data_IF_096632476633
#
_entry.id   IF_096632476633
#
_cell.length_a   1.000
_cell.length_b   1.000
_cell.length_c   1.000
_cell.angle_alpha   90.00
_cell.angle_beta   90.00
_cell.angle_gamma   90.00
#
_symmetry.space_group_name_H-M   'P 1'
#
loop_
_entity.id
_entity.type
_entity.pdbx_description
1 polymer ?
#
# COMPACT_ATOMS: atom_id res chain seq x y z
N UNK A 1 25.33 -1.59 -12.62
CA UNK A 1 25.03 -2.45 -11.81
C UNK A 1 23.63 -3.45 -12.56
N UNK A 2 23.79 -4.76 -13.27
CA UNK A 2 22.82 -5.76 -13.88
C UNK A 2 22.84 -6.74 -13.05
N UNK A 3 21.90 -6.56 -12.11
CA UNK A 3 21.05 -8.08 -11.83
C UNK A 3 20.35 -9.04 -12.45
N UNK A 4 20.90 -9.85 -11.97
CA UNK A 4 20.61 -11.34 -12.71
C UNK A 4 18.95 -11.14 -12.82
N UNK A 5 18.13 -11.96 -13.81
CA UNK A 5 17.05 -12.27 -13.33
C UNK A 5 16.44 -12.71 -12.07
N UNK A 6 16.88 -13.56 -11.97
CA UNK A 6 17.04 -14.59 -10.64
C UNK A 6 17.07 -13.62 -9.27
N UNK A 7 18.34 -12.93 -9.03
CA UNK A 7 18.74 -11.77 -8.24
C UNK A 7 17.25 -10.89 -8.25
N UNK A 8 16.76 -10.45 -9.40
CA UNK A 8 15.79 -9.28 -9.16
C UNK A 8 14.60 -10.15 -8.68
N UNK A 9 14.19 -11.10 -8.85
CA UNK A 9 12.75 -12.04 -8.24
C UNK A 9 13.31 -12.01 -6.85
N UNK A 10 14.26 -12.60 -6.36
CA UNK A 10 14.68 -12.47 -5.29
C UNK A 10 14.57 -11.76 -4.33
N UNK A 11 14.89 -10.03 -5.02
CA UNK A 11 14.68 -9.08 -3.97
C UNK A 11 13.09 -8.60 -3.94
N UNK A 12 12.63 -8.42 -4.92
CA UNK A 12 11.16 -8.23 -4.94
C UNK A 12 10.27 -9.25 -4.26
N UNK A 13 10.82 -10.88 -4.14
CA UNK A 13 9.63 -11.52 -3.31
C UNK A 13 10.37 -11.21 -1.40
N UNK A 14 11.63 -10.98 -1.01
CA UNK A 14 11.86 -9.88 -0.06
C UNK A 14 10.92 -8.99 0.42
N UNK A 15 11.08 -8.08 -0.90
CA UNK A 15 10.23 -6.87 -0.17
C UNK A 15 9.16 -6.68 -0.05
N UNK A 16 8.25 -7.72 -0.81
CA UNK A 16 7.08 -8.42 -0.23
C UNK A 16 6.61 -8.98 0.72
N UNK A 17 7.37 -10.03 1.10
CA UNK A 17 7.55 -10.58 2.51
C UNK A 17 7.51 -9.61 3.83
N UNK A 18 8.42 -8.66 3.56
CA UNK A 18 8.91 -7.57 4.28
C UNK A 18 7.15 -6.56 4.50
N UNK A 19 6.46 -6.59 3.60
CA UNK A 19 5.34 -5.42 2.90
C UNK A 19 4.30 -6.24 4.01
N UNK A 20 4.25 -7.50 3.70
CA UNK A 20 3.35 -8.77 3.96
C UNK A 20 3.18 -8.45 5.37
N UNK A 21 4.87 -9.00 6.59
CA UNK A 21 5.03 -8.90 7.67
C UNK A 21 4.72 -7.44 8.50
N UNK A 22 4.80 -6.26 7.77
CA UNK A 22 4.65 -4.90 8.09
C UNK A 22 2.83 -5.09 8.15
N UNK A 23 2.26 -5.31 6.95
CA UNK A 23 0.87 -5.49 7.31
C UNK A 23 0.25 -6.23 8.39
N UNK A 24 0.42 -7.39 8.38
CA UNK A 24 0.34 -8.89 9.58
C UNK A 24 0.62 -8.01 10.93
N UNK A 25 1.70 -7.30 11.14
CA UNK A 25 2.23 -7.01 12.65
C UNK A 25 0.97 -5.79 13.21
N UNK A 26 0.58 -4.80 12.09
CA UNK A 26 0.20 -3.64 12.37
C UNK A 26 -1.10 -3.35 12.30
N UNK A 27 -1.65 -4.21 11.63
CA UNK A 27 -3.28 -4.11 11.46
C UNK A 27 -3.96 -5.36 12.74
N UNK A 28 -4.97 -4.68 13.42
CA UNK A 28 -5.54 -5.38 14.45
C UNK A 28 -7.22 -5.72 14.41
N UNK A 29 -6.98 -5.73 13.43
CA UNK A 29 -8.73 -6.23 13.20
C UNK A 29 -8.68 -7.06 12.17
N UNK A 30 -9.68 -8.04 11.95
CA UNK A 30 -9.63 -8.81 10.98
C UNK A 30 -9.99 -8.57 9.52
N UNK A 31 -9.42 -9.19 8.64
CA UNK A 31 -9.45 -8.74 7.10
C UNK A 31 -9.76 -9.88 6.51
N UNK A 32 -10.70 -9.46 5.39
CA UNK A 32 -11.08 -10.48 3.98
C UNK A 32 -9.56 -10.43 2.92
N UNK A 33 -9.47 -11.54 2.15
CA UNK A 33 -8.15 -11.85 1.58
C UNK A 33 -7.79 -10.91 0.72
N UNK A 34 -8.39 -10.21 -0.19
CA UNK A 34 -8.66 -8.99 -0.75
C UNK A 34 -8.70 -7.71 -0.08
N UNK A 35 -8.69 -7.35 0.95
CA UNK A 35 -8.41 -6.21 1.89
C UNK A 35 -6.67 -6.26 2.09
N UNK A 36 -6.25 -7.99 2.58
CA UNK A 36 -5.46 -7.72 2.95
C UNK A 36 -4.03 -7.98 1.66
N UNK A 37 -4.68 -8.09 0.72
CA UNK A 37 -3.91 -8.25 -0.78
C UNK A 37 -3.65 -6.57 -1.15
N UNK A 38 -4.75 -6.09 -0.94
CA UNK A 38 -4.68 -4.49 -1.47
C UNK A 38 -4.08 -3.72 -0.41
N UNK A 39 -3.72 -3.95 0.77
CA UNK A 39 -2.73 -3.34 1.86
C UNK A 39 -1.61 -3.53 1.27
N UNK A 40 -1.38 -5.21 1.28
CA UNK A 40 0.26 -5.72 0.88
C UNK A 40 0.67 -4.78 -0.52
N UNK A 41 0.17 -4.79 -1.60
CA UNK A 41 0.49 -4.03 -2.64
C UNK A 41 0.59 -2.83 -1.92
N UNK A 42 -0.12 -1.81 -1.23
CA UNK A 42 0.24 -0.52 -0.95
C UNK A 42 1.23 -0.66 0.07
N UNK A 43 1.32 -1.09 1.05
CA UNK A 43 2.91 -1.25 1.78
C UNK A 43 4.20 -1.33 1.22
N UNK A 44 3.74 -2.26 0.08
CA UNK A 44 5.12 -2.78 -0.81
C UNK A 44 5.46 -1.21 -1.76
N UNK A 45 4.32 -0.67 -1.82
CA UNK A 45 5.26 0.72 -2.58
C UNK A 45 5.41 2.31 -1.89
N UNK A 46 4.84 2.04 -0.62
CA UNK A 46 4.88 3.16 0.59
C UNK A 46 6.03 2.91 2.10
N UNK A 47 6.30 1.71 1.72
CA UNK A 47 7.04 0.77 3.06
C UNK A 47 6.21 0.95 4.38
N UNK A 48 6.88 -0.05 4.85
CA UNK A 48 6.45 -0.40 6.36
C UNK A 48 6.02 0.94 6.99
N UNK A 49 7.01 1.58 7.26
CA UNK A 49 7.45 2.56 8.03
C UNK A 49 6.49 3.75 8.15
N UNK A 50 5.99 4.21 6.83
CA UNK A 50 4.82 5.28 6.73
C UNK A 50 3.80 4.43 6.60
N UNK A 51 3.13 3.12 6.39
CA UNK A 51 2.26 2.83 6.88
C UNK A 51 1.94 2.32 7.89
N UNK A 52 2.71 1.91 8.85
CA UNK A 52 2.85 2.47 10.64
C UNK A 52 2.43 3.74 10.97
N UNK A 53 2.66 4.84 10.35
CA UNK A 53 2.27 6.16 10.78
C UNK A 53 1.40 6.63 10.21
N UNK A 54 0.48 6.11 9.25
CA UNK A 54 -0.43 6.30 8.30
C UNK A 54 -1.88 6.35 9.07
N UNK A 55 -2.86 7.29 8.73
CA UNK A 55 -4.12 8.15 9.18
C UNK A 55 -4.91 6.18 8.63
N UNK A 56 -4.72 5.86 7.20
CA UNK A 56 -5.34 4.62 6.81
C UNK A 56 -4.92 3.45 7.99
N UNK A 57 -3.76 3.27 8.44
CA UNK A 57 -4.21 2.21 9.28
C UNK A 57 -4.51 2.35 10.65
N UNK A 58 -4.55 3.53 11.07
CA UNK A 58 -5.26 4.79 12.60
C UNK A 58 -7.00 4.40 12.16
N UNK A 59 -7.53 4.91 11.08
CA UNK A 59 -9.28 3.97 10.71
C UNK A 59 -9.34 2.59 10.63
N UNK A 60 -8.46 2.22 10.27
CA UNK A 60 -8.26 0.20 9.30
C UNK A 60 -8.24 -0.40 11.28
N UNK A 61 -7.92 0.48 12.19
CA UNK A 61 -7.60 -0.53 12.94
C UNK A 61 -8.71 -0.08 14.28
N UNK A 62 -9.40 0.67 13.84
CA UNK A 62 -10.88 0.88 14.57
C UNK A 62 -11.77 1.04 13.55
N UNK A 63 -11.77 -0.01 12.70
CA UNK A 63 -13.06 -0.53 11.90
C UNK A 63 -13.09 -0.10 11.14
N UNK A 64 -12.93 0.73 10.45
CA UNK A 64 -13.47 2.37 10.05
C UNK A 64 -13.31 1.98 8.42
N UNK A 65 -13.55 0.85 8.02
CA UNK A 65 -13.33 0.11 6.44
C UNK A 65 -13.05 1.15 5.60
N UNK A 66 -14.94 1.87 5.19
CA UNK A 66 -14.73 2.93 4.31
C UNK A 66 -13.71 4.24 4.15
N UNK A 67 -13.49 4.81 5.42
CA UNK A 67 -13.08 5.72 5.66
C UNK A 67 -11.06 5.33 5.36
N UNK A 68 -10.79 4.19 6.03
CA UNK A 68 -9.45 3.48 5.67
C UNK A 68 -9.11 3.38 4.24
N UNK A 69 -10.24 3.02 3.51
CA UNK A 69 -10.00 2.80 1.53
C UNK A 69 -10.19 3.95 1.45
N UNK A 70 -10.42 5.05 1.64
CA UNK A 70 -10.69 6.77 1.16
C UNK A 70 -9.31 7.01 1.27
N UNK A 71 -8.58 6.85 2.31
CA UNK A 71 -6.80 6.79 2.68
C UNK A 71 -5.99 6.89 1.60
N UNK A 72 -6.07 5.65 0.86
CA UNK A 72 -5.64 4.90 -0.55
C UNK A 72 -5.15 6.27 -1.23
N UNK A 73 -6.21 7.30 -1.43
CA UNK A 73 -6.38 8.08 -2.77
C UNK A 73 -5.27 9.38 -2.31
N UNK A 74 -5.04 9.50 -1.21
CA UNK A 74 -3.83 10.39 -0.47
C UNK A 74 -2.56 10.47 -0.83
N UNK A 75 -2.04 9.21 -1.28
CA UNK A 75 -0.57 8.39 -1.22
C UNK A 75 -0.58 9.09 -2.63
N UNK A 76 -1.12 9.37 -3.23
CA UNK A 76 -0.33 9.80 -5.02
C UNK A 76 0.56 10.97 -5.16
N UNK A 77 0.91 11.57 -3.84
CA UNK A 77 2.06 12.82 -4.27
C UNK A 77 3.35 12.13 -4.50
N UNK A 78 4.11 12.91 -5.46
CA UNK A 78 5.34 12.90 -5.27
C UNK A 78 6.17 14.04 -5.35
N UNK A 79 7.35 13.84 -4.61
CA UNK A 79 8.55 15.13 -4.24
C UNK A 79 9.25 15.40 -5.80
N UNK A 80 9.14 16.04 -6.44
CA UNK A 80 9.89 16.25 -7.44
C UNK A 80 10.99 17.14 -7.27
N UNK A 81 10.84 18.33 -6.29
CA UNK A 81 12.16 19.32 -6.02
C UNK A 81 11.91 18.99 -4.38
N UNK A 82 13.05 19.17 -3.93
CA UNK A 82 12.92 19.75 -2.13
C UNK A 82 11.96 20.27 -1.86
N UNK A 83 11.01 20.16 -1.38
CA UNK A 83 9.90 20.72 -0.68
C UNK A 83 8.76 21.17 -1.59
N UNK A 84 8.61 20.57 -3.28
CA UNK A 84 7.47 20.38 -4.07
C UNK A 84 7.32 19.48 -4.41
N UNK A 85 5.89 19.27 -4.29
CA UNK A 85 4.74 17.88 -4.27
C UNK A 85 4.48 18.42 -4.83
N UNK A 86 4.08 17.21 -6.01
CA UNK A 86 2.87 17.14 -7.26
C UNK A 86 1.91 15.73 -7.19
N UNK A 87 1.04 15.89 -7.90
CA UNK A 87 -0.02 14.46 -7.77
C UNK A 87 0.55 13.89 -8.86
N UNK A 88 0.90 12.66 -8.81
CA UNK A 88 1.23 11.81 -10.13
C UNK A 88 -0.14 11.20 -10.36
N UNK A 89 -0.66 10.44 -11.25
CA UNK A 89 -1.54 10.15 -12.49
C UNK A 89 -1.33 8.94 -12.06
N UNK A 90 0.11 8.34 -12.00
CA UNK A 90 0.21 6.88 -12.37
C UNK A 90 -0.25 6.21 -10.67
N UNK A 91 0.55 7.18 -10.09
CA UNK A 91 0.26 6.99 -8.31
C UNK A 91 -1.59 7.25 -8.19
N UNK A 92 -2.18 8.01 -8.67
CA UNK A 92 -4.10 7.79 -8.69
C UNK A 92 -4.36 6.72 -9.32
N UNK A 93 -3.89 5.98 -10.41
CA UNK A 93 -4.39 5.36 -11.16
C UNK A 93 -4.03 4.14 -10.05
N UNK A 94 -3.28 3.79 -9.85
CA UNK A 94 -2.77 2.79 -8.89
C UNK A 94 -3.58 2.50 -7.33
N UNK A 95 -3.54 3.78 -6.45
CA UNK A 95 -4.47 3.94 -5.18
C UNK A 95 -6.33 3.46 -5.30
N UNK A 96 -6.42 4.20 -6.96
CA UNK A 96 -7.95 3.91 -7.03
C UNK A 96 -7.70 2.34 -7.09
N UNK A 97 -7.20 1.69 -8.00
CA UNK A 97 -7.67 0.51 -8.39
C UNK A 97 -7.31 -0.42 -6.77
N UNK A 98 -5.99 -0.13 -6.15
CA UNK A 98 -5.99 -0.50 -4.30
C UNK A 98 -7.06 -0.47 -3.65
N UNK A 99 -7.71 0.30 -3.72
CA UNK A 99 -9.24 1.00 -3.01
C UNK A 99 -10.61 0.61 -3.37
N UNK A 100 -10.35 -0.08 -5.01
CA UNK A 100 -11.29 -1.32 -4.69
C UNK A 100 -10.85 -2.35 -4.50
N UNK A 101 -10.27 -2.85 -5.12
CA UNK A 101 -9.64 -4.10 -4.61
C UNK A 101 -10.11 -4.16 -2.98
N UNK A 102 -9.82 -3.08 -2.32
CA UNK A 102 -9.57 -3.16 -0.76
C UNK A 102 -11.27 -3.18 -0.33
N UNK A 103 -12.39 -2.37 -1.24
CA UNK A 103 -14.09 -2.38 -0.83
C UNK A 103 -14.23 -3.78 -1.13
N UNK A 104 -14.36 -4.17 -2.32
CA UNK A 104 -14.58 -4.97 -3.49
C UNK A 104 -13.97 -6.00 -3.98
N UNK A 105 -12.95 -6.46 -3.40
CA UNK A 105 -12.32 -7.61 -4.41
C UNK A 105 -12.24 -8.10 -5.97
N UNK A 106 -12.64 -6.50 -6.46
CA UNK A 106 -12.40 -6.41 -7.77
C UNK A 106 -10.82 -6.05 -8.80
N UNK A 107 -10.85 -7.67 -8.88
CA UNK A 107 -9.40 -6.87 -10.20
C UNK A 107 -10.05 -6.93 -11.53
N UNK A 108 -9.81 -5.57 -12.05
CA UNK A 108 -10.76 -5.09 -13.42
C UNK A 108 -9.06 -5.23 -14.75
#
# INVERSE_FOLDING_TARGET
MEFSKDEALRLLAQDIRIAETAAQRKVKVDLAQHQFDALTSFVFNIGGGKFGKSTLLRLLNRGEYNRAANQFLVWNKVEVEKGVWITSDGLTKRRRIEREVFLHGNHH
#
